data_IF_704714507907
#
_entry.id   IF_704714507907
#
_cell.length_a   1.000
_cell.length_b   1.000
_cell.length_c   1.000
_cell.angle_alpha   90.00
_cell.angle_beta   90.00
_cell.angle_gamma   90.00
#
_symmetry.space_group_name_H-M   'P 1'
#
loop_
_entity.id
_entity.type
_entity.pdbx_description
1 polymer ?
#
# COMPACT_ATOMS: atom_id res chain seq x y z
N UNK A 1 -23.93 9.04 -19.18
CA UNK A 1 -23.13 9.59 -17.63
C UNK A 1 -23.34 8.71 -17.07
N UNK A 2 -22.09 7.61 -16.90
CA UNK A 2 -22.57 5.99 -16.33
C UNK A 2 -22.83 6.28 -15.29
N UNK A 3 -23.61 5.98 -14.52
CA UNK A 3 -23.78 5.75 -12.70
C UNK A 3 -23.19 4.41 -12.57
N UNK A 4 -22.77 4.25 -11.27
CA UNK A 4 -22.90 2.86 -10.26
C UNK A 4 -23.52 2.89 -9.52
N UNK A 5 -24.76 3.02 -9.07
CA UNK A 5 -25.56 2.67 -8.20
C UNK A 5 -24.76 1.50 -7.61
N UNK A 6 -25.11 0.93 -6.77
CA UNK A 6 -24.94 -0.28 -5.28
C UNK A 6 -24.35 -1.32 -5.78
N UNK A 7 -23.14 -1.57 -4.81
CA UNK A 7 -23.24 -2.84 -4.19
C UNK A 7 -23.12 -2.49 -2.09
N UNK A 8 -24.17 -2.97 -2.12
CA UNK A 8 -24.64 -3.37 -0.45
C UNK A 8 -24.17 -4.07 0.37
N UNK A 9 -23.95 -4.40 1.69
CA UNK A 9 -24.07 -5.74 2.73
C UNK A 9 -23.02 -6.52 3.35
N UNK A 10 -21.78 -5.31 2.97
CA UNK A 10 -20.61 -6.23 4.15
C UNK A 10 -19.71 -5.06 5.38
N UNK A 11 -20.29 -3.70 5.67
CA UNK A 11 -20.15 -2.89 6.36
C UNK A 11 -20.21 -3.81 7.70
N UNK A 12 -20.30 -4.87 7.95
CA UNK A 12 -20.50 -5.49 9.30
C UNK A 12 -19.99 -7.04 10.06
N UNK A 13 -19.30 -7.51 8.41
CA UNK A 13 -18.17 -8.26 9.20
C UNK A 13 -16.81 -7.97 9.80
N UNK A 14 -17.29 -7.73 10.96
CA UNK A 14 -15.90 -7.07 11.31
C UNK A 14 -14.27 -7.13 10.47
N UNK A 15 -14.00 -6.06 10.60
CA UNK A 15 -12.81 -5.88 10.13
C UNK A 15 -11.88 -6.83 11.03
N UNK A 16 -11.05 -7.83 10.95
CA UNK A 16 -10.12 -8.28 11.00
C UNK A 16 -9.02 -7.55 11.02
N UNK A 17 -7.80 -6.48 11.69
CA UNK A 17 -7.32 -5.60 12.11
C UNK A 17 -6.14 -6.80 11.14
N UNK A 18 -5.58 -6.39 10.25
CA UNK A 18 -4.62 -7.16 9.76
C UNK A 18 -3.46 -7.63 10.85
N UNK A 19 -2.82 -9.04 11.04
CA UNK A 19 -2.29 -9.35 12.43
C UNK A 19 -0.93 -8.95 11.84
N UNK A 20 0.31 -8.48 13.36
CA UNK A 20 1.78 -8.32 12.81
C UNK A 20 2.49 -9.42 12.28
N UNK A 21 2.17 -10.63 11.84
CA UNK A 21 2.43 -11.61 11.08
C UNK A 21 1.96 -11.48 9.69
N UNK A 22 0.74 -11.29 9.43
CA UNK A 22 0.39 -11.71 8.33
C UNK A 22 1.15 -10.50 7.41
N UNK A 23 1.01 -9.25 7.96
CA UNK A 23 2.06 -8.43 7.45
C UNK A 23 3.78 -8.18 7.33
N UNK A 24 3.86 -9.34 7.80
CA UNK A 24 5.74 -9.12 7.90
C UNK A 24 6.15 -9.25 6.42
N UNK A 25 5.51 -10.04 5.30
CA UNK A 25 6.14 -9.70 4.44
C UNK A 25 6.37 -8.61 3.56
N UNK A 26 5.32 -7.78 3.72
CA UNK A 26 4.55 -6.54 3.11
C UNK A 26 5.67 -5.77 3.98
N UNK A 27 6.39 -5.27 4.93
CA UNK A 27 6.79 -4.41 5.97
C UNK A 27 8.39 -4.91 5.35
N UNK A 28 9.21 -6.25 5.06
CA UNK A 28 9.85 -6.59 4.61
C UNK A 28 10.24 -6.70 3.38
N UNK A 29 9.36 -6.27 2.14
CA UNK A 29 9.39 -5.84 0.82
C UNK A 29 9.61 -4.33 1.10
N UNK A 30 8.94 -3.52 2.05
CA UNK A 30 9.13 -2.08 2.19
C UNK A 30 9.91 -1.94 2.28
N UNK A 31 11.01 -2.27 3.44
CA UNK A 31 12.16 -1.82 3.85
C UNK A 31 13.13 -2.12 2.62
N UNK A 32 13.16 -3.00 1.77
CA UNK A 32 13.74 -3.42 0.30
C UNK A 32 14.07 -1.89 -0.24
N UNK A 33 12.39 -1.95 -0.46
CA UNK A 33 12.37 -0.93 -1.82
C UNK A 33 12.35 0.30 -1.07
N UNK A 34 12.61 1.19 -0.17
CA UNK A 34 12.41 2.27 0.72
C UNK A 34 12.49 3.48 0.03
N UNK A 35 13.37 3.17 -1.48
CA UNK A 35 13.40 4.31 -2.28
C UNK A 35 12.57 4.62 -3.22
N UNK A 36 11.94 3.36 -3.73
CA UNK A 36 10.52 3.19 -4.58
C UNK A 36 9.48 2.37 -4.24
N UNK A 37 8.84 2.80 -3.37
CA UNK A 37 7.75 1.76 -2.34
C UNK A 37 6.94 1.64 -3.50
N UNK A 38 6.52 1.37 -4.65
CA UNK A 38 5.17 1.15 -5.21
C UNK A 38 5.60 -0.47 -6.32
N UNK A 39 5.24 -1.30 -5.41
CA UNK A 39 5.57 -2.80 -6.03
C UNK A 39 4.76 -2.45 -7.16
N UNK A 40 5.31 -3.48 -8.02
CA UNK A 40 4.58 -3.89 -9.40
C UNK A 40 3.43 -4.68 -9.76
N UNK A 41 3.13 -5.01 -10.44
CA UNK A 41 1.84 -6.27 -11.05
C UNK A 41 2.01 -7.79 -10.22
N UNK A 42 3.44 -8.04 -10.28
CA UNK A 42 4.17 -9.45 -10.14
C UNK A 42 4.43 -9.57 -8.83
N UNK A 43 4.87 -8.01 -8.19
CA UNK A 43 4.98 -8.31 -6.44
C UNK A 43 3.91 -8.24 -5.80
N UNK A 44 2.88 -7.65 -6.50
CA UNK A 44 1.43 -7.48 -5.04
C UNK A 44 0.83 -8.45 -5.66
N UNK A 45 0.96 -9.44 -6.89
CA UNK A 45 0.32 -11.03 -6.57
C UNK A 45 1.10 -11.86 -5.74
N UNK A 46 2.57 -11.46 -6.24
CA UNK A 46 2.99 -12.64 -4.97
C UNK A 46 2.65 -12.28 -3.55
N UNK A 47 3.13 -10.79 -3.24
CA UNK A 47 2.85 -10.55 -1.58
C UNK A 47 1.39 -10.98 -1.05
N UNK A 48 0.12 -10.58 -1.95
CA UNK A 48 -0.96 -11.63 -2.15
C UNK A 48 -1.05 -12.73 -1.32
N UNK A 49 -0.01 -13.63 -2.31
CA UNK A 49 -0.68 -14.97 -2.30
C UNK A 49 0.39 -15.60 -0.54
N UNK A 50 1.69 -15.06 -0.14
CA UNK A 50 2.45 -15.30 0.87
C UNK A 50 1.06 -14.13 2.07
N UNK A 51 0.64 -13.31 2.19
CA UNK A 51 -0.09 -12.65 2.95
C UNK A 51 -1.37 -13.35 3.42
N UNK A 52 -1.91 -13.86 2.19
CA UNK A 52 -3.22 -14.61 1.76
C UNK A 52 -4.24 -13.37 2.18
N UNK A 53 -3.90 -12.08 1.10
CA UNK A 53 -4.44 -11.29 0.80
C UNK A 53 -5.23 -10.74 -0.12
N UNK A 54 -6.49 -10.04 -0.38
CA UNK A 54 -6.39 -9.63 -1.88
C UNK A 54 -5.29 -8.53 -2.24
N UNK A 55 -5.65 -8.82 -3.97
CA UNK A 55 -4.75 -7.42 -4.43
C UNK A 55 -5.26 -6.34 -3.86
N UNK A 56 -6.48 -5.88 -3.73
CA UNK A 56 -6.96 -4.50 -3.04
C UNK A 56 -6.48 -4.26 -1.62
N UNK A 57 -6.78 -5.37 -0.90
CA UNK A 57 -5.93 -5.50 0.81
C UNK A 57 -4.56 -4.93 0.74
N UNK A 58 -3.70 -5.45 -0.18
CA UNK A 58 -2.32 -5.46 -0.53
C UNK A 58 -1.73 -3.90 -0.80
N UNK A 59 -3.09 -3.58 -1.53
CA UNK A 59 -2.93 -2.11 -3.00
C UNK A 59 -3.05 -1.39 -1.60
N UNK A 60 -3.65 -1.38 -0.76
CA UNK A 60 -4.49 0.18 -0.05
C UNK A 60 -3.27 -0.57 1.24
N UNK A 61 -2.37 -1.16 1.55
CA UNK A 61 -1.61 -1.42 2.91
C UNK A 61 -0.45 -0.56 2.48
N UNK A 62 -0.01 -0.78 1.43
CA UNK A 62 1.11 0.03 0.18
C UNK A 62 0.36 1.59 0.28
N UNK A 63 -0.55 1.72 0.20
CA UNK A 63 -1.06 3.30 0.26
C UNK A 63 -0.91 3.63 1.73
N UNK A 64 -1.43 3.38 2.42
CA UNK A 64 -1.33 3.66 3.81
C UNK A 64 0.24 3.71 4.47
N UNK A 65 1.28 2.52 4.25
CA UNK A 65 2.37 2.26 4.91
C UNK A 65 2.69 3.78 4.18
N UNK A 66 3.23 4.29 2.60
CA UNK A 66 3.76 5.27 2.62
C UNK A 66 2.95 6.68 2.96
N UNK A 67 1.73 7.09 3.44
CA UNK A 67 1.33 8.10 3.93
C UNK A 67 2.41 7.97 5.21
N UNK A 68 2.59 6.99 5.93
CA UNK A 68 2.89 6.99 7.15
C UNK A 68 4.23 7.13 7.00
N UNK A 69 4.31 6.80 6.08
CA UNK A 69 6.54 7.03 5.80
C UNK A 69 6.54 9.01 5.98
N UNK A 70 5.43 9.16 5.15
CA UNK A 70 5.61 10.68 4.39
C UNK A 70 5.72 11.34 5.99
N UNK A 71 4.73 11.33 6.52
CA UNK A 71 4.11 11.70 8.15
C UNK A 71 5.48 11.81 8.91
N UNK A 72 5.84 10.93 8.82
CA UNK A 72 7.44 10.27 9.69
C UNK A 72 8.57 10.97 9.10
N UNK A 73 8.89 11.91 8.29
CA UNK A 73 9.39 12.37 7.11
C UNK A 73 10.71 11.52 6.93
N UNK A 74 10.28 10.24 6.57
CA UNK A 74 11.22 9.23 6.58
C UNK A 74 10.71 8.55 5.00
N UNK A 75 10.66 9.18 4.00
CA UNK A 75 10.78 8.88 2.81
C UNK A 75 12.11 9.77 2.22
N UNK A 76 12.74 8.75 1.74
CA UNK A 76 14.00 9.47 1.03
C UNK A 76 13.37 9.73 -0.55
N UNK A 77 12.85 9.75 -1.20
CA UNK A 77 11.90 10.34 -2.26
C UNK A 77 12.91 11.28 -2.40
N UNK A 78 14.22 11.29 -3.20
CA UNK A 78 14.71 12.27 -3.72
C UNK A 78 13.62 13.46 -3.93
N UNK A 79 13.49 14.42 -3.06
CA UNK A 79 13.17 15.77 -3.34
C UNK A 79 13.40 16.28 -4.66
N UNK A 80 13.28 15.52 -5.56
CA UNK A 80 12.88 16.63 -7.26
C UNK A 80 12.08 17.71 -6.82
N UNK A 81 12.26 18.54 -5.52
CA UNK A 81 11.72 20.12 -5.66
C UNK A 81 12.41 20.69 -6.87
N UNK A 82 11.23 20.90 -8.27
CA UNK A 82 11.45 21.68 -8.89
C UNK A 82 11.60 23.04 -8.39
N UNK A 83 13.45 23.40 -8.90
CA UNK A 83 13.33 24.88 -8.85
C UNK A 83 15.01 24.88 -9.50
N UNK A 84 14.83 25.04 -10.62
CA UNK A 84 16.22 25.44 -11.75
C UNK A 84 15.69 25.86 -13.08
N UNK A 85 15.11 26.49 -13.77
CA UNK A 85 14.91 27.11 -14.52
C UNK A 85 14.11 28.83 -14.90
N UNK A 86 15.05 29.77 -14.86
CA UNK A 86 15.06 31.10 -14.83
C UNK A 86 14.03 31.47 -16.31
#
# INVERSE_FOLDING_TARGET
LFSYAGLDLNSAARRKAATRETTSPLKAWLSEHRKNPYPTKAEKIMLAIITKMTLTQVSTWFANARRRLKKENKLCWDSADDKDDD
#
